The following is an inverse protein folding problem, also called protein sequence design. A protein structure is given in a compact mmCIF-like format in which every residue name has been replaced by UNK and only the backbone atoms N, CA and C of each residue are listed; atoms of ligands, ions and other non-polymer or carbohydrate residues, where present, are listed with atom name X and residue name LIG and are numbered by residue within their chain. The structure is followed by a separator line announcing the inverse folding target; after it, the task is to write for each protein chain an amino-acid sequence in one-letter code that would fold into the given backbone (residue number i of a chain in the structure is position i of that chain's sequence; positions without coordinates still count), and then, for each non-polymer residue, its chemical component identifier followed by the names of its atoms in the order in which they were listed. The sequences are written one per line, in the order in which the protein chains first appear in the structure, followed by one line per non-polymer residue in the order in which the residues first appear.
data_IF_209632109485
#
_entry.id   IF_209632109485
#
_cell.length_a   1.000
_cell.length_b   1.000
_cell.length_c   1.000
_cell.angle_alpha   90.00
_cell.angle_beta   90.00
_cell.angle_gamma   90.00
#
_symmetry.space_group_name_H-M   'P 1'
#
loop_
_entity.id
_entity.type
_entity.pdbx_description
1 polymer ?
#
# COMPACT_ATOMS: atom_id res chain seq x y z
N UNK A 1 21.88 28.12 4.48
CA UNK A 1 21.16 27.02 4.62
C UNK A 1 21.30 25.52 3.49
N UNK A 2 21.85 24.36 4.55
CA UNK A 2 21.97 23.31 3.22
C UNK A 2 21.09 22.86 2.62
N UNK A 3 21.01 22.13 1.43
CA UNK A 3 19.74 21.23 1.36
C UNK A 3 19.38 20.97 2.43
N UNK A 4 20.06 19.75 3.18
CA UNK A 4 19.92 18.83 4.91
C UNK A 4 19.13 20.12 5.22
N UNK A 5 19.40 20.96 5.44
CA UNK A 5 18.75 21.56 6.43
C UNK A 5 17.38 22.51 6.09
N UNK A 6 17.50 22.29 4.60
CA UNK A 6 15.85 22.68 4.45
C UNK A 6 15.30 21.45 4.24
N UNK A 7 15.61 20.20 3.95
CA UNK A 7 14.97 18.91 3.84
C UNK A 7 13.66 18.71 5.78
N UNK A 8 15.05 18.89 6.20
CA UNK A 8 15.08 18.85 7.75
C UNK A 8 13.68 20.07 8.55
N UNK A 9 13.27 20.88 7.62
CA UNK A 9 12.59 22.08 7.80
C UNK A 9 11.00 21.87 7.23
N UNK A 10 11.38 21.15 5.98
CA UNK A 10 10.25 20.48 5.34
C UNK A 10 9.28 19.37 6.02
N UNK A 11 10.56 18.71 6.62
CA UNK A 11 9.68 17.40 7.67
C UNK A 11 8.95 18.38 8.85
N UNK A 12 9.84 19.42 9.79
CA UNK A 12 8.98 19.97 10.54
C UNK A 12 7.93 20.70 9.76
N UNK A 13 7.56 21.13 9.12
CA UNK A 13 6.69 21.99 8.60
C UNK A 13 5.46 21.07 8.49
N UNK A 14 5.46 19.83 8.22
CA UNK A 14 4.24 19.25 7.54
C UNK A 14 4.32 18.49 9.36
N UNK A 15 4.93 17.78 9.69
CA UNK A 15 4.66 17.94 11.35
C UNK A 15 3.57 18.99 11.56
N UNK A 16 4.25 19.68 11.74
CA UNK A 16 3.30 21.15 12.66
C UNK A 16 2.04 21.06 12.07
N UNK A 17 1.66 20.61 10.76
CA UNK A 17 0.44 20.87 9.86
C UNK A 17 -0.96 19.52 10.27
N UNK A 18 -0.12 18.48 10.85
CA UNK A 18 -0.53 16.96 11.57
C UNK A 18 -0.60 17.65 13.12
N UNK A 19 -0.12 18.52 14.05
CA UNK A 19 0.10 18.73 15.34
C UNK A 19 -1.30 19.59 15.49
N UNK A 20 -1.49 20.77 14.43
CA UNK A 20 -2.71 21.80 14.26
C UNK A 20 -3.69 20.77 13.93
N UNK A 21 -3.83 20.02 12.87
CA UNK A 21 -4.96 19.44 12.29
C UNK A 21 -5.24 18.47 13.85
N UNK A 22 -4.63 17.68 14.72
CA UNK A 22 -4.64 17.03 15.77
C UNK A 22 -5.27 17.80 16.82
N UNK A 23 -5.09 19.12 17.01
CA UNK A 23 -5.63 19.93 18.19
C UNK A 23 -6.70 20.63 17.39
N UNK A 24 -7.55 21.07 16.08
CA UNK A 24 -8.62 21.10 15.84
C UNK A 24 -9.45 20.24 16.19
N UNK A 25 -8.88 19.04 15.82
CA UNK A 25 -9.92 17.22 15.70
C UNK A 25 -9.73 17.19 17.05
N UNK A 26 -9.61 17.17 18.03
CA UNK A 26 -9.70 17.05 19.29
C UNK A 26 -10.16 18.10 20.10
N UNK A 27 -10.41 19.85 19.36
CA UNK A 27 -10.89 20.28 20.15
C UNK A 27 -12.48 19.76 19.94
N UNK A 28 -12.78 19.67 18.68
CA UNK A 28 -14.29 19.74 18.84
C UNK A 28 -14.68 18.27 19.17
N UNK A 29 -13.96 17.08 19.20
CA UNK A 29 -14.31 16.05 20.18
C UNK A 29 -14.62 16.26 21.77
N UNK A 30 -13.63 17.23 22.52
CA UNK A 30 -13.76 17.66 23.40
C UNK A 30 -15.12 18.35 23.60
N UNK A 31 -15.52 19.37 22.76
CA UNK A 31 -16.79 19.72 22.69
C UNK A 31 -17.72 18.87 22.71
N UNK A 32 -17.80 17.91 22.03
CA UNK A 32 -19.28 16.96 21.78
C UNK A 32 -19.50 17.72 20.16
N UNK A 33 -18.76 18.29 19.51
CA UNK A 33 -19.45 18.89 18.35
C UNK A 33 -18.54 17.66 16.82
N UNK A 34 -17.46 17.02 17.45
CA UNK A 34 -16.72 16.10 16.18
C UNK A 34 -17.60 15.09 15.84
N UNK A 35 -18.03 14.75 14.62
CA UNK A 35 -18.70 14.11 13.61
C UNK A 35 -17.97 12.70 13.72
N UNK A 36 -18.27 11.79 13.37
CA UNK A 36 -17.43 10.30 13.26
C UNK A 36 -16.69 10.35 12.43
N UNK A 37 -16.46 11.15 10.84
CA UNK A 37 -15.17 11.40 10.35
C UNK A 37 -14.25 11.93 11.01
N UNK A 38 -14.51 13.15 11.79
CA UNK A 38 -13.53 13.77 12.64
C UNK A 38 -13.04 13.04 13.64
N UNK A 39 -13.89 12.13 14.17
CA UNK A 39 -13.40 10.89 15.33
C UNK A 39 -12.22 10.33 14.55
N UNK A 40 -12.79 9.89 13.46
CA UNK A 40 -11.76 8.75 12.77
C UNK A 40 -10.35 9.25 12.18
N UNK A 41 -10.46 10.70 11.38
CA UNK A 41 -9.56 11.24 11.38
C UNK A 41 -8.54 11.51 12.52
N UNK A 42 -9.15 12.03 13.84
CA UNK A 42 -8.20 12.13 14.62
C UNK A 42 -7.99 11.11 15.06
N UNK A 43 -8.18 9.85 15.31
CA UNK A 43 -7.11 8.70 15.05
C UNK A 43 -6.38 8.40 14.30
N UNK A 44 -6.61 8.76 13.17
CA UNK A 44 -5.50 8.68 11.96
C UNK A 44 -4.51 9.32 12.06
N UNK A 45 -4.62 10.65 12.86
CA UNK A 45 -3.60 11.87 12.55
C UNK A 45 -2.71 12.00 13.84
N UNK A 46 -3.68 11.26 14.75
CA UNK A 46 -2.57 10.58 16.08
C UNK A 46 -1.60 9.66 16.24
N UNK A 47 -2.30 8.74 14.89
CA UNK A 47 -1.19 7.46 14.55
C UNK A 47 -0.09 8.35 13.82
N UNK A 48 -0.15 8.96 12.57
CA UNK A 48 0.83 9.75 11.83
C UNK A 48 1.67 10.42 12.68
N UNK A 49 1.12 11.17 13.91
CA UNK A 49 2.45 11.78 14.82
C UNK A 49 2.76 10.87 15.98
N UNK A 50 2.32 9.47 15.37
CA UNK A 50 3.20 8.42 16.62
C UNK A 50 4.40 8.56 16.10
N UNK A 51 5.81 8.78 17.03
CA UNK A 51 7.26 8.54 16.41
C UNK A 51 7.28 6.81 15.84
N UNK A 52 8.64 6.70 15.22
CA UNK A 52 8.67 5.46 14.61
C UNK A 52 10.42 4.79 14.87
N UNK A 53 10.80 3.56 15.16
CA UNK A 53 11.87 3.51 15.45
C UNK A 53 13.16 3.88 14.08
N UNK A 54 13.98 4.32 14.69
CA UNK A 54 15.08 4.77 13.89
C UNK A 54 16.36 4.57 14.00
N UNK A 55 17.23 4.03 13.66
CA UNK A 55 18.73 3.72 13.93
C UNK A 55 19.47 5.24 13.93
N UNK A 56 20.57 5.51 14.72
CA UNK A 56 21.18 6.33 15.40
C UNK A 56 22.59 5.81 15.88
N UNK A 57 23.68 6.72 15.57
CA UNK A 57 24.98 6.47 16.15
C UNK A 57 25.18 7.40 17.74
N UNK A 58 25.31 6.32 18.89
CA UNK A 58 25.83 7.07 20.16
C UNK A 58 26.59 8.27 20.22
N UNK A 59 27.05 8.68 21.47
CA UNK A 59 28.71 9.18 21.32
C UNK A 59 29.53 8.77 21.71
N UNK A 60 29.74 7.18 21.80
CA UNK A 60 30.38 6.38 21.88
C UNK A 60 30.68 5.44 20.66
N UNK A 61 30.31 5.60 19.11
CA UNK A 61 29.99 5.06 17.88
C UNK A 61 29.10 3.53 17.79
N UNK A 62 27.94 3.59 18.96
CA UNK A 62 27.33 2.51 18.95
C UNK A 62 26.04 2.81 18.05
N UNK A 63 25.93 1.91 17.27
CA UNK A 63 24.87 1.49 17.05
C UNK A 63 23.18 1.84 17.78
N UNK A 64 22.55 2.45 17.77
CA UNK A 64 21.41 2.53 19.27
C UNK A 64 19.64 2.56 18.42
N UNK A 65 18.87 2.13 18.83
CA UNK A 65 17.48 2.40 17.99
C UNK A 65 17.27 3.99 18.80
N UNK A 66 16.43 4.27 18.31
CA UNK A 66 15.94 5.72 18.74
C UNK A 66 14.28 6.29 18.04
N UNK A 67 13.90 6.88 18.68
CA UNK A 67 12.28 7.40 18.40
C UNK A 67 12.16 8.56 17.73
N UNK A 68 12.18 8.78 16.41
CA UNK A 68 12.17 9.61 15.40
C UNK A 68 10.92 9.96 15.19
N UNK A 69 10.37 11.68 14.78
CA UNK A 69 8.86 11.77 13.66
C UNK A 69 9.19 11.25 12.60
N UNK A 70 8.02 10.44 12.37
CA UNK A 70 7.49 10.25 10.63
C UNK A 70 7.87 11.52 9.97
N UNK A 71 8.68 11.30 8.48
CA UNK A 71 9.14 12.32 7.55
C UNK A 71 8.01 12.23 6.60
N UNK A 72 7.36 13.36 6.65
CA UNK A 72 6.52 13.81 5.37
C UNK A 72 6.93 14.94 5.07
N UNK A 73 7.22 14.70 3.23
CA UNK A 73 7.56 15.56 2.16
C UNK A 73 5.94 16.21 2.28
N UNK A 74 5.04 15.93 2.26
CA UNK A 74 3.84 16.78 2.29
C UNK A 74 2.49 15.73 3.07
N UNK A 75 1.53 16.57 3.41
CA UNK A 75 0.82 16.00 4.09
C UNK A 75 -0.38 16.96 4.34
N UNK A 76 -1.68 16.75 3.84
CA UNK A 76 -3.04 17.30 3.89
C UNK A 76 -4.36 16.57 4.12
N UNK A 77 -4.30 16.98 5.76
CA UNK A 77 -5.22 16.24 6.71
C UNK A 77 -6.60 16.45 6.09
N UNK A 78 -7.04 17.26 5.40
CA UNK A 78 -8.40 17.68 4.50
C UNK A 78 -8.72 16.70 4.20
N UNK A 79 -10.21 16.70 3.69
CA UNK A 79 -10.67 15.88 2.72
C UNK A 79 -10.72 14.51 3.16
N UNK A 80 -10.23 13.79 1.67
CA UNK A 80 -9.76 12.51 1.70
C UNK A 80 -8.58 12.68 2.34
N UNK A 81 -7.71 13.45 2.41
CA UNK A 81 -6.31 13.41 2.73
C UNK A 81 -5.12 13.26 1.92
N UNK A 82 -3.62 13.36 2.11
CA UNK A 82 -3.09 13.43 1.17
C UNK A 82 -1.71 13.10 2.21
N UNK A 83 -0.45 12.13 1.98
CA UNK A 83 0.29 12.55 2.59
C UNK A 83 1.79 12.07 1.54
N UNK A 84 2.96 12.41 1.62
CA UNK A 84 4.14 11.94 1.13
C UNK A 84 5.33 11.52 2.16
N UNK A 85 5.54 10.08 2.55
CA UNK A 85 6.26 9.81 3.41
C UNK A 85 7.52 9.42 3.17
N UNK A 86 8.90 9.78 3.15
CA UNK A 86 9.58 9.20 3.54
C UNK A 86 10.26 7.81 4.25
N UNK A 87 10.78 6.60 3.99
CA UNK A 87 11.17 6.33 4.68
C UNK A 87 12.55 5.86 4.51
N UNK A 88 13.14 5.48 5.53
CA UNK A 88 15.18 6.17 5.64
C UNK A 88 15.55 7.23 5.08
N UNK A 89 16.73 7.07 4.82
CA UNK A 89 17.67 8.43 4.36
C UNK A 89 17.32 9.21 2.78
N UNK A 90 16.65 9.83 2.29
CA UNK A 90 16.64 10.05 0.86
C UNK A 90 17.85 10.44 0.75
N UNK A 91 18.17 11.29 1.03
CA UNK A 91 19.76 12.31 0.84
C UNK A 91 20.91 11.44 0.77
N UNK A 92 20.79 10.14 1.59
CA UNK A 92 22.16 8.94 1.97
C UNK A 92 22.17 8.21 0.71
N UNK A 93 20.89 7.63 0.18
CA UNK A 93 20.32 6.85 -0.66
C UNK A 93 21.02 6.61 -2.13
N UNK A 94 21.20 5.36 -1.95
CA UNK A 94 21.55 4.62 -3.30
C UNK A 94 20.42 4.67 -4.36
N UNK A 95 19.61 3.75 -3.80
CA UNK A 95 18.19 3.02 -4.36
C UNK A 95 17.12 4.45 -4.17
N UNK A 96 16.32 4.30 -4.44
CA UNK A 96 14.87 5.27 -3.91
C UNK A 96 13.83 4.48 -4.90
N UNK A 97 13.27 3.63 -4.10
CA UNK A 97 11.58 3.49 -4.79
C UNK A 97 10.97 4.90 -4.35
N UNK A 98 9.78 4.96 -5.64
CA UNK A 98 8.52 5.56 -5.12
C UNK A 98 7.24 5.03 -5.26
N UNK A 99 6.83 4.27 -3.89
CA UNK A 99 5.37 3.54 -4.24
C UNK A 99 3.87 3.84 -4.30
N UNK A 100 3.07 3.94 -5.31
CA UNK A 100 2.23 4.61 -5.89
C UNK A 100 1.03 3.60 -5.52
N UNK A 101 -0.11 3.76 -4.82
CA UNK A 101 -1.05 2.78 -4.10
C UNK A 101 -2.11 3.11 -5.29
N UNK A 102 -2.71 1.66 -5.21
CA UNK A 102 -4.12 1.62 -5.82
C UNK A 102 -5.34 2.50 -5.47
N UNK A 103 -6.47 2.02 -5.86
CA UNK A 103 -7.47 2.34 -5.51
C UNK A 103 -8.46 1.88 -4.03
N UNK A 104 -8.80 2.79 -3.30
CA UNK A 104 -9.58 2.51 -1.67
C UNK A 104 -8.44 3.04 -1.16
N UNK A 105 -7.05 3.88 -1.30
CA UNK A 105 -6.57 4.17 -0.08
C UNK A 105 -6.58 6.28 -0.24
N UNK A 106 -6.75 6.44 1.14
CA UNK A 106 -6.84 7.89 1.81
C UNK A 106 -5.68 7.73 2.88
N UNK A 107 -5.81 9.36 3.65
CA UNK A 107 -5.09 9.46 4.74
C UNK A 107 -5.27 8.37 5.68
N UNK A 108 -6.48 8.24 6.03
CA UNK A 108 -6.89 6.96 6.70
C UNK A 108 -6.60 5.38 7.04
N UNK A 109 -5.93 5.22 5.56
CA UNK A 109 -5.68 3.50 5.22
C UNK A 109 -4.56 3.87 4.83
N UNK A 110 -3.58 5.07 4.85
CA UNK A 110 -2.20 5.38 4.32
C UNK A 110 -1.14 4.42 5.35
N UNK A 111 -1.55 3.84 6.56
CA UNK A 111 -0.82 3.15 7.38
C UNK A 111 -0.23 2.04 6.81
N UNK A 112 -0.89 0.67 6.09
CA UNK A 112 -0.93 0.09 4.91
C UNK A 112 0.00 0.09 3.93
N UNK A 113 0.34 1.17 3.21
CA UNK A 113 0.92 1.72 2.03
C UNK A 113 2.22 1.69 2.92
N UNK A 114 2.53 2.70 4.04
CA UNK A 114 3.55 2.60 4.78
C UNK A 114 4.61 1.78 5.34
N UNK A 115 3.47 0.77 5.81
CA UNK A 115 3.82 -0.68 5.94
C UNK A 115 4.80 -1.55 4.43
N UNK A 116 3.78 -1.43 3.35
CA UNK A 116 4.22 -1.79 2.78
C UNK A 116 5.84 -1.48 1.84
N UNK A 117 5.76 -0.36 2.23
CA UNK A 117 6.86 0.88 1.54
C UNK A 117 8.21 0.39 2.60
N UNK A 118 8.09 -0.24 3.97
CA UNK A 118 8.99 -0.63 4.76
C UNK A 118 9.12 -2.02 4.34
N UNK A 119 8.06 -2.58 3.86
CA UNK A 119 8.84 -4.19 3.43
C UNK A 119 9.54 -4.20 1.84
N UNK A 120 8.90 -2.98 1.14
CA UNK A 120 10.04 -2.75 0.05
C UNK A 120 11.04 -2.18 0.44
N UNK A 121 11.39 -1.57 1.26
CA UNK A 121 12.74 -0.97 2.05
C UNK A 121 13.50 -2.37 2.73
N UNK A 122 12.84 -3.15 3.29
CA UNK A 122 13.79 -4.06 4.12
C UNK A 122 14.15 -5.32 3.06
N UNK A 123 13.37 -5.75 1.72
CA UNK A 123 13.84 -6.57 0.89
C UNK A 123 14.97 -5.82 0.01
N UNK A 124 15.16 -4.65 -0.18
CA UNK A 124 16.02 -4.15 -1.15
C UNK A 124 17.25 -3.67 -0.07
N UNK A 125 17.04 -3.45 0.84
CA UNK A 125 18.26 -3.62 1.64
C UNK A 125 18.96 -2.43 1.66
N UNK A 126 20.13 -2.24 2.65
CA UNK A 126 20.51 -1.02 2.80
C UNK A 126 20.93 -0.16 2.11
N UNK A 127 20.89 1.19 2.00
CA UNK A 127 21.04 2.19 1.05
C UNK A 127 20.47 2.60 0.27
N UNK A 128 18.75 2.14 0.68
CA UNK A 128 17.58 2.05 0.14
C UNK A 128 16.81 3.63 0.86
N UNK A 129 15.81 3.95 0.34
CA UNK A 129 14.83 5.12 0.56
C UNK A 129 13.41 4.67 -0.01
N UNK A 130 12.30 4.23 0.58
CA UNK A 130 11.52 4.70 0.00
C UNK A 130 10.25 5.42 0.00
N UNK A 131 10.06 6.45 -0.73
CA UNK A 131 9.03 7.29 -0.70
C UNK A 131 7.31 6.96 -1.31
N UNK A 132 6.39 6.54 -0.15
CA UNK A 132 4.69 6.40 -0.10
C UNK A 132 4.39 7.71 -0.27
N UNK A 133 3.66 7.73 -1.95
CA UNK A 133 3.39 8.68 -2.58
C UNK A 133 1.81 8.63 -2.44
N UNK A 134 1.23 8.96 -1.80
CA UNK A 134 -0.24 9.91 -1.70
C UNK A 134 -0.86 10.53 -1.71
N UNK A 135 -0.34 11.60 -2.92
CA UNK A 135 -0.86 12.92 -3.30
C UNK A 135 -1.59 12.96 -4.45
N UNK A 136 -2.90 11.78 -4.30
CA UNK A 136 -3.94 12.20 -5.34
C UNK A 136 -5.16 11.64 -4.83
N UNK A 137 -6.20 11.89 -5.18
CA UNK A 137 -7.73 11.24 -4.65
C UNK A 137 -7.92 10.10 -5.16
N UNK A 138 -7.33 8.97 -4.53
CA UNK A 138 -7.74 7.83 -5.21
C UNK A 138 -9.08 7.43 -5.36
N UNK A 139 -9.75 6.54 -6.27
CA UNK A 139 -11.05 5.80 -6.33
C UNK A 139 -11.39 5.43 -5.09
N UNK A 140 -12.37 5.38 -4.68
CA UNK A 140 -12.88 4.92 -3.26
C UNK A 140 -13.91 3.74 -3.70
N UNK A 141 -14.10 3.31 -4.78
CA UNK A 141 -14.68 2.00 -5.12
C UNK A 141 -14.80 1.58 -6.56
N UNK A 142 -15.21 0.53 -7.29
CA UNK A 142 -14.74 0.09 -8.37
C UNK A 142 -15.26 0.55 -9.00
N UNK A 143 -16.72 1.69 -9.16
CA UNK A 143 -17.38 2.16 -10.12
C UNK A 143 -16.19 3.39 -10.27
N UNK A 144 -15.73 4.02 -9.55
CA UNK A 144 -14.79 5.61 -9.87
C UNK A 144 -13.66 4.80 -10.45
N UNK A 145 -13.25 3.28 -9.95
CA UNK A 145 -11.76 2.75 -10.45
C UNK A 145 -11.88 2.56 -12.18
N UNK A 146 -13.60 2.63 -12.77
CA UNK A 146 -13.82 2.39 -13.77
C UNK A 146 -13.05 3.53 -14.73
N UNK A 147 -13.05 4.85 -14.21
CA UNK A 147 -12.62 5.92 -14.73
C UNK A 147 -11.39 5.97 -14.55
N UNK A 148 -10.42 6.41 -15.67
CA UNK A 148 -9.18 7.48 -15.92
C UNK A 148 -9.00 8.16 -15.43
N UNK A 149 -10.25 9.39 -15.15
CA UNK A 149 -10.00 10.53 -14.70
C UNK A 149 -8.88 10.67 -13.31
N UNK A 150 -8.99 10.22 -12.87
CA UNK A 150 -8.12 9.95 -11.15
C UNK A 150 -6.37 10.22 -12.43
N UNK A 151 -6.68 8.92 -12.36
CA UNK A 151 -5.00 8.53 -12.86
C UNK A 151 -4.61 10.07 -13.65
N UNK A 152 -5.49 10.20 -14.84
CA UNK A 152 -5.26 11.41 -15.35
C UNK A 152 -4.69 12.89 -14.77
N UNK A 153 -5.57 12.91 -13.62
CA UNK A 153 -5.28 14.35 -12.89
C UNK A 153 -4.19 14.10 -11.89
N UNK A 154 -3.74 12.55 -11.56
CA UNK A 154 -2.69 12.05 -10.77
C UNK A 154 -1.50 12.55 -11.13
N UNK A 155 -1.52 12.26 -12.58
CA UNK A 155 -0.33 12.31 -13.51
C UNK A 155 0.78 13.24 -13.72
N UNK A 156 0.03 14.13 -13.70
CA UNK A 156 1.09 15.50 -13.68
C UNK A 156 1.89 15.87 -12.36
N UNK A 157 0.78 15.50 -11.29
CA UNK A 157 1.08 15.73 -10.10
C UNK A 157 2.49 14.81 -9.57
N UNK A 158 2.30 13.74 -10.24
CA UNK A 158 3.43 12.32 -9.65
C UNK A 158 4.64 13.13 -10.48
N UNK A 159 4.36 13.47 -12.06
CA UNK A 159 5.57 13.83 -13.30
C UNK A 159 6.48 14.74 -12.17
N UNK A 160 5.59 15.96 -11.35
CA UNK A 160 6.24 16.87 -10.94
C UNK A 160 6.73 16.83 -9.33
N UNK A 161 6.41 15.83 -8.81
CA UNK A 161 7.00 14.93 -7.54
C UNK A 161 8.22 14.01 -8.02
N UNK A 162 8.72 13.77 -9.14
CA UNK A 162 9.30 13.28 -9.17
C UNK A 162 10.64 13.79 -10.03
N UNK A 163 10.68 14.92 -10.32
CA UNK A 163 11.42 16.26 -10.76
C UNK A 163 12.30 16.58 -8.82
N UNK A 164 10.95 16.98 -8.53
CA UNK A 164 11.37 17.00 -6.95
C UNK A 164 12.23 15.87 -6.43
N UNK A 165 11.82 14.70 -6.51
CA UNK A 165 12.70 13.68 -5.72
C UNK A 165 14.33 13.62 -6.49
N UNK A 166 14.32 13.98 -8.02
CA UNK A 166 15.61 14.20 -8.66
C UNK A 166 16.17 15.05 -7.94
N UNK A 167 15.74 16.84 -7.70
CA UNK A 167 16.62 17.27 -6.72
C UNK A 167 16.94 17.35 -5.15
N UNK A 168 16.15 16.16 -4.99
CA UNK A 168 16.50 15.83 -3.48
C UNK A 168 17.08 15.00 -3.34
N UNK A 169 17.47 13.92 -3.92
CA UNK A 169 18.26 12.53 -4.07
C UNK A 169 20.09 13.02 -4.02
N UNK A 170 20.43 11.96 -3.84
CA UNK A 170 21.95 12.15 -4.27
C UNK A 170 22.52 12.36 -5.65
N UNK A 171 23.34 12.37 -6.14
CA UNK A 171 23.32 12.84 -7.39
C UNK A 171 23.86 11.36 -8.43
N UNK A 172 24.10 10.05 -7.69
CA UNK A 172 24.08 9.10 -8.13
C UNK A 172 23.17 8.00 -7.89
N UNK A 173 22.18 8.86 -6.91
CA UNK A 173 20.74 7.58 -6.61
C UNK A 173 19.97 6.99 -7.59
N UNK A 174 19.92 6.10 -7.90
CA UNK A 174 18.38 5.56 -9.04
C UNK A 174 17.23 5.23 -8.27
N UNK A 175 16.36 5.64 -9.12
CA UNK A 175 14.83 6.04 -8.73
C UNK A 175 13.84 4.84 -9.56
N UNK A 176 13.40 4.34 -8.53
CA UNK A 176 12.08 3.41 -9.18
C UNK A 176 10.99 3.35 -8.61
N UNK A 177 9.69 3.66 -9.62
CA UNK A 177 8.56 4.04 -9.50
C UNK A 177 8.22 2.29 -9.30
N UNK A 178 7.47 2.25 -8.35
CA UNK A 178 6.90 1.26 -7.73
C UNK A 178 5.46 1.61 -7.86
N UNK A 179 4.38 1.07 -8.78
CA UNK A 179 2.86 0.86 -9.00
C UNK A 179 1.98 -0.26 -8.63
N UNK A 180 0.77 0.23 -7.84
CA UNK A 180 -0.11 -1.00 -7.56
C UNK A 180 -1.81 -0.85 -8.52
N UNK A 181 -2.06 -1.49 -8.46
CA UNK A 181 -3.46 -1.84 -9.21
C UNK A 181 -3.65 -0.37 -9.67
N UNK A 182 -4.51 0.70 -9.57
CA UNK A 182 -4.90 1.83 -10.16
C UNK A 182 -3.80 2.40 -10.48
N UNK A 183 -2.75 2.55 -9.39
CA UNK A 183 -1.77 3.24 -9.33
C UNK A 183 -0.64 3.00 -10.15
N UNK A 184 -1.18 2.08 -11.01
CA UNK A 184 0.35 1.59 -12.09
C UNK A 184 -0.64 2.45 -13.28
N UNK A 185 -1.42 2.67 -13.79
CA UNK A 185 -2.13 4.04 -14.50
C UNK A 185 -1.57 5.46 -13.95
N UNK A 186 -1.55 5.84 -12.87
CA UNK A 186 -1.12 7.09 -12.83
C UNK A 186 0.24 6.80 -12.38
N UNK A 187 0.96 5.87 -12.79
CA UNK A 187 2.44 6.14 -13.12
C UNK A 187 2.60 5.75 -14.48
N UNK A 188 1.94 5.69 -15.10
CA UNK A 188 1.78 5.96 -16.43
C UNK A 188 1.26 6.88 -17.07
N UNK A 189 0.71 7.97 -16.67
CA UNK A 189 0.53 9.10 -16.90
C UNK A 189 1.27 9.95 -16.48
N UNK A 190 2.51 9.55 -15.39
CA UNK A 190 3.32 10.46 -14.66
C UNK A 190 4.55 10.25 -15.95
N UNK A 191 4.87 9.15 -16.23
CA UNK A 191 5.99 8.81 -17.05
C UNK A 191 5.14 9.49 -18.67
N UNK A 192 4.38 9.76 -18.96
CA UNK A 192 3.92 10.62 -19.99
C UNK A 192 3.79 11.38 -19.94
N UNK A 193 3.28 12.17 -18.86
CA UNK A 193 3.17 13.98 -18.51
C UNK A 193 5.03 14.53 -18.04
N UNK A 194 6.24 13.38 -18.38
CA UNK A 194 7.47 13.68 -18.65
C UNK A 194 8.44 13.22 -17.08
N UNK A 195 7.70 12.14 -16.02
CA UNK A 195 8.62 11.42 -15.82
C UNK A 195 9.41 10.70 -15.99
N UNK A 196 11.14 10.39 -15.72
CA UNK A 196 11.52 9.48 -16.16
C UNK A 196 12.31 8.53 -15.10
N UNK A 197 11.36 7.78 -14.39
CA UNK A 197 11.77 7.41 -13.37
C UNK A 197 13.25 5.52 -13.78
N UNK A 198 14.45 5.55 -13.59
CA UNK A 198 15.54 4.30 -14.15
C UNK A 198 14.62 3.16 -14.43
N UNK A 199 13.19 3.04 -13.67
CA UNK A 199 12.87 1.65 -13.49
C UNK A 199 11.35 1.96 -13.28
N UNK A 200 10.64 1.58 -13.86
CA UNK A 200 9.01 1.51 -13.26
C UNK A 200 8.41 0.09 -13.61
N UNK A 201 8.00 -0.44 -12.07
CA UNK A 201 8.08 -1.78 -11.77
C UNK A 201 5.92 -1.73 -11.30
N UNK A 202 4.90 -2.62 -12.35
CA UNK A 202 3.77 -2.86 -12.08
C UNK A 202 3.48 -3.49 -11.70
N UNK A 203 2.49 -3.51 -10.31
CA UNK A 203 1.93 -4.94 -9.63
C UNK A 203 0.38 -4.83 -10.21
N UNK A 204 -0.37 -6.06 -10.48
CA UNK A 204 -1.47 -5.75 -10.54
C UNK A 204 -2.22 -4.75 -11.46
N UNK A 205 -1.84 -4.67 -12.14
CA UNK A 205 -2.32 -3.68 -13.49
C UNK A 205 -4.00 -3.93 -14.14
N UNK A 206 -4.69 -2.49 -13.96
CA UNK A 206 -5.91 -2.65 -14.76
C UNK A 206 -5.74 -2.30 -16.28
N UNK A 207 -4.17 -2.20 -16.97
CA UNK A 207 -4.26 -1.53 -17.98
C UNK A 207 -3.40 -0.07 -18.05
N UNK A 208 -3.20 0.31 -18.96
CA UNK A 208 -2.68 2.07 -19.08
C UNK A 208 -3.49 2.68 -20.07
N UNK A 209 -3.80 2.31 -21.22
CA UNK A 209 -4.37 2.71 -22.54
C UNK A 209 -4.84 1.96 -23.44
N UNK A 210 -6.03 2.11 -23.94
CA UNK A 210 -6.81 1.30 -24.87
C UNK A 210 -5.45 0.95 -26.26
N UNK A 211 -5.00 1.74 -26.22
CA UNK A 211 -4.04 2.25 -27.46
C UNK A 211 -2.51 1.97 -27.24
N UNK A 212 -2.12 1.60 -26.04
CA UNK A 212 -0.53 0.75 -25.67
C UNK A 212 -0.59 -0.13 -25.42
N UNK A 213 -0.14 -0.71 -26.24
CA UNK A 213 0.28 -2.18 -26.18
C UNK A 213 1.84 -3.28 -26.62
N UNK A 214 2.60 -1.92 -26.04
CA UNK A 214 4.07 -1.99 -25.68
C UNK A 214 4.36 -1.21 -24.51
N UNK A 215 5.77 -1.64 -24.23
CA UNK A 215 6.16 -0.55 -22.73
C UNK A 215 6.63 0.87 -23.90
N UNK A 216 7.41 0.66 -24.86
CA UNK A 216 7.41 1.86 -26.06
C UNK A 216 6.81 2.60 -25.93
N UNK A 217 5.54 2.32 -26.13
CA UNK A 217 4.54 3.52 -26.40
C UNK A 217 4.41 4.60 -25.34
N UNK A 218 5.00 4.40 -24.04
CA UNK A 218 4.73 5.52 -22.94
C UNK A 218 5.95 5.64 -22.40
N UNK A 219 7.11 4.70 -21.96
CA UNK A 219 8.37 4.40 -22.16
C UNK A 219 9.27 4.70 -22.90
N UNK A 220 10.22 6.03 -22.59
CA UNK A 220 11.26 6.22 -23.29
C UNK A 220 12.46 5.95 -22.60
N UNK A 221 14.10 4.81 -23.19
CA UNK A 221 14.56 4.61 -22.56
C UNK A 221 15.40 5.75 -22.14
N UNK A 222 16.29 5.53 -21.02
CA UNK A 222 16.85 4.29 -20.27
C UNK A 222 15.66 3.68 -19.21
N UNK A 223 14.78 4.39 -19.44
CA UNK A 223 13.48 3.59 -18.19
C UNK A 223 13.24 1.99 -19.23
N UNK A 224 13.16 1.31 -17.86
CA UNK A 224 12.87 -0.53 -18.14
C UNK A 224 11.55 -0.43 -17.14
N UNK A 225 10.56 -1.38 -18.00
CA UNK A 225 9.10 -1.87 -17.16
C UNK A 225 9.11 -3.26 -17.20
N UNK A 226 8.75 -3.10 -15.79
CA UNK A 226 8.79 -4.77 -15.15
C UNK A 226 7.15 -4.90 -14.35
N UNK A 227 7.04 -6.00 -14.91
CA UNK A 227 5.23 -6.05 -14.79
C UNK A 227 5.07 -7.75 -13.98
N UNK A 228 4.19 -7.40 -12.94
CA UNK A 228 3.59 -8.60 -11.85
C UNK A 228 2.30 -8.73 -12.12
N UNK A 229 2.08 -10.30 -12.68
CA UNK A 229 0.51 -10.33 -12.50
C UNK A 229 0.63 -11.84 -12.00
N UNK A 230 -0.33 -11.79 -10.68
CA UNK A 230 -0.59 -12.85 -10.06
C UNK A 230 -1.70 -13.83 -10.58
N UNK A 231 -1.90 -15.30 -10.45
CA UNK A 231 -2.71 -16.17 -11.16
C UNK A 231 -4.10 -15.83 -11.15
N UNK A 232 -4.36 -15.28 -10.21
CA UNK A 232 -5.92 -14.80 -9.72
C UNK A 232 -6.43 -13.28 -9.69
N UNK A 233 -5.49 -13.02 -10.17
CA UNK A 233 -5.38 -11.18 -10.15
C UNK A 233 -6.56 -10.78 -11.56
N UNK A 234 -7.71 -10.97 -10.79
CA UNK A 234 -9.15 -10.35 -11.63
C UNK A 234 -9.05 -9.20 -12.14
N UNK A 235 -7.98 -8.37 -11.96
CA UNK A 235 -7.68 -6.50 -11.94
C UNK A 235 -7.13 -6.69 -13.25
N UNK A 236 -5.92 -7.33 -13.38
CA UNK A 236 -5.18 -7.47 -14.53
C UNK A 236 -6.07 -8.49 -15.66
N UNK A 237 -7.23 -8.93 -15.14
CA UNK A 237 -8.15 -9.76 -16.33
C UNK A 237 -8.81 -8.92 -16.66
N UNK A 238 -9.51 -8.34 -16.17
CA UNK A 238 -10.49 -6.91 -16.54
C UNK A 238 -10.43 -5.95 -17.40
N UNK A 239 -8.84 -5.63 -17.79
CA UNK A 239 -8.20 -4.85 -18.59
C UNK A 239 -9.03 -3.76 -19.07
N UNK A 240 -9.46 -3.43 -17.51
CA UNK A 240 -10.67 -1.89 -17.83
C UNK A 240 -9.76 -0.96 -18.26
N UNK A 241 -8.69 -0.17 -18.62
CA UNK A 241 -8.24 0.52 -18.67
C UNK A 241 -7.36 0.80 -19.91
N UNK A 242 -7.37 -0.41 -20.47
CA UNK A 242 -6.66 -1.20 -21.50
C UNK A 242 -5.54 -2.05 -21.13
N UNK A 243 -5.45 -2.91 -22.56
CA UNK A 243 -3.99 -4.43 -22.56
C UNK A 243 -3.03 -4.44 -21.22
N UNK A 244 -3.48 -5.47 -20.65
CA UNK A 244 -2.56 -5.56 -19.07
C UNK A 244 -0.92 -5.58 -19.62
N UNK A 245 -0.31 -4.80 -19.01
CA UNK A 245 1.46 -4.59 -18.94
C UNK A 245 2.02 -6.13 -18.92
N UNK A 246 1.59 -6.80 -18.31
CA UNK A 246 2.33 -8.29 -18.19
C UNK A 246 2.34 -9.07 -19.40
N UNK A 247 1.55 -8.48 -20.37
CA UNK A 247 1.60 -8.73 -22.38
C UNK A 247 2.27 -8.14 -22.87
N UNK A 248 2.86 -7.35 -22.58
CA UNK A 248 3.46 -6.40 -23.23
C UNK A 248 4.92 -7.18 -23.77
N UNK A 249 5.27 -7.08 -24.97
CA UNK A 249 6.56 -8.06 -25.27
C UNK A 249 7.28 -7.70 -25.50
N UNK A 250 7.88 -6.32 -24.54
CA UNK A 250 9.06 -5.33 -24.69
C UNK A 250 9.54 -5.94 -22.79
N UNK A 251 8.36 -5.52 -22.29
CA UNK A 251 8.27 -5.70 -20.98
C UNK A 251 8.76 -7.16 -19.88
N UNK A 252 9.45 -6.75 -19.04
CA UNK A 252 10.13 -7.72 -18.04
C UNK A 252 9.07 -8.18 -17.09
N UNK A 253 8.33 -9.56 -17.56
CA UNK A 253 7.34 -10.28 -16.79
C UNK A 253 7.82 -10.70 -15.82
N UNK A 254 7.68 -10.33 -14.50
CA UNK A 254 8.60 -11.01 -13.24
C UNK A 254 7.58 -11.94 -13.01
N UNK A 255 8.53 -13.37 -12.21
CA UNK A 255 8.11 -14.09 -11.64
C UNK A 255 7.02 -14.24 -10.32
N UNK A 256 5.58 -14.04 -10.00
CA UNK A 256 4.80 -14.00 -8.36
C UNK A 256 5.07 -15.08 -7.37
N UNK A 257 6.00 -16.24 -7.93
CA UNK A 257 5.94 -17.50 -7.37
C UNK A 257 7.33 -17.96 -8.19
N UNK A 258 8.26 -18.08 -7.16
CA UNK A 258 10.05 -18.63 -7.35
C UNK A 258 9.65 -20.07 -7.86
N UNK A 259 9.90 -19.70 -9.38
CA UNK A 259 9.93 -21.12 -10.11
C UNK A 259 10.64 -21.95 -10.26
N UNK A 260 11.90 -21.55 -9.07
CA UNK A 260 13.43 -22.37 -8.51
C UNK A 260 13.06 -22.70 -7.59
N UNK A 261 12.20 -22.73 -6.46
CA UNK A 261 11.49 -23.46 -5.41
C UNK A 261 11.02 -24.26 -5.47
N UNK A 262 11.33 -25.26 -4.54
CA UNK A 262 10.54 -26.65 -4.45
C UNK A 262 8.94 -25.98 -3.21
N UNK A 263 8.86 -26.84 -2.45
CA UNK A 263 7.74 -26.96 -1.88
C UNK A 263 6.68 -25.65 -1.12
N UNK A 264 8.11 -25.04 -0.84
CA UNK A 264 8.04 -23.86 0.25
C UNK A 264 8.09 -22.52 0.10
N UNK A 265 7.74 -21.73 -1.09
CA UNK A 265 7.77 -20.29 -1.28
C UNK A 265 6.02 -19.86 -1.08
N UNK A 266 6.23 -18.84 -0.20
CA UNK A 266 5.08 -17.82 -0.23
C UNK A 266 4.37 -17.49 -1.50
N UNK A 267 3.65 -18.28 -2.44
CA UNK A 267 2.73 -17.77 -3.30
C UNK A 267 2.13 -16.44 -3.09
N UNK A 268 1.99 -15.64 -4.45
CA UNK A 268 1.03 -14.83 -4.28
C UNK A 268 0.41 -15.00 -5.51
N UNK A 269 -1.24 -14.74 -5.24
CA UNK A 269 -2.22 -15.73 -6.28
C UNK A 269 -3.55 -14.20 -6.34
N UNK A 270 -3.65 -13.42 -5.13
CA UNK A 270 -4.37 -12.81 -5.38
C UNK A 270 -4.20 -11.22 -5.36
N UNK A 271 -4.67 -9.77 -5.97
CA UNK A 271 -4.41 -8.47 -5.83
C UNK A 271 -3.90 -8.35 -4.89
N UNK A 272 -4.21 -8.21 -4.15
CA UNK A 272 -3.39 -7.37 -2.58
C UNK A 272 -2.22 -8.25 -2.01
N UNK A 273 -1.59 -9.42 -3.09
CA UNK A 273 -1.27 -9.81 -2.29
C UNK A 273 0.78 -10.24 -2.72
N UNK A 274 0.72 -9.01 -3.76
CA UNK A 274 2.66 -8.74 -4.06
C UNK A 274 3.22 -8.72 -2.83
N UNK A 275 3.01 -7.73 -2.38
CA UNK A 275 3.80 -7.06 -1.13
C UNK A 275 3.94 -8.37 -0.11
N UNK A 276 3.59 -9.47 -0.28
CA UNK A 276 3.26 -10.62 1.03
C UNK A 276 4.98 -11.02 1.73
N UNK A 277 5.49 -10.68 2.99
CA UNK A 277 6.35 -11.17 3.18
C UNK A 277 7.03 -12.26 2.86
N UNK A 278 8.65 -12.41 2.36
CA UNK A 278 8.71 -13.78 1.61
C UNK A 278 8.74 -14.54 0.56
N UNK A 279 7.66 -13.70 -0.25
CA UNK A 279 7.72 -13.82 -1.60
C UNK A 279 8.32 -13.56 -2.68
N UNK A 280 8.12 -14.17 -3.85
CA UNK A 280 9.29 -13.77 -4.75
C UNK A 280 9.02 -12.64 -5.20
N UNK A 281 7.74 -12.47 -5.35
CA UNK A 281 7.05 -11.27 -5.98
C UNK A 281 7.53 -9.56 -5.33
N UNK A 282 8.00 -9.53 -3.46
CA UNK A 282 8.41 -9.07 -3.02
C UNK A 282 9.78 -8.91 -3.05
N UNK A 283 10.35 -9.99 -3.51
CA UNK A 283 12.15 -10.09 -3.95
C UNK A 283 12.11 -9.51 -4.74
N UNK A 284 11.64 -9.54 -5.98
CA UNK A 284 12.21 -9.24 -7.44
C UNK A 284 11.72 -7.73 -7.36
N UNK A 285 10.51 -7.31 -6.52
CA UNK A 285 10.77 -5.98 -6.70
C UNK A 285 11.68 -5.24 -5.66
N UNK A 286 12.23 -6.06 -4.74
CA UNK A 286 13.61 -5.41 -3.60
C UNK A 286 14.87 -5.31 -4.95
N UNK A 287 14.65 -6.87 -5.57
CA UNK A 287 15.98 -6.91 -6.38
C UNK A 287 16.00 -5.72 -8.13
N UNK A 288 14.74 -5.56 -8.32
CA UNK A 288 14.34 -4.22 -9.21
C UNK A 288 14.90 -2.83 -8.70
N UNK A 289 14.52 -2.42 -7.45
CA UNK A 289 15.03 -1.22 -6.53
C UNK A 289 16.30 -1.26 -6.82
N UNK A 290 17.09 -2.37 -5.86
CA UNK A 290 17.97 -2.73 -5.79
C UNK A 290 19.13 -2.51 -6.89
N UNK A 291 18.86 -2.49 -7.85
CA UNK A 291 19.37 -2.57 -8.93
C UNK A 291 19.97 -4.28 -9.78
N UNK A 292 19.93 -5.20 -8.55
CA UNK A 292 20.07 -6.36 -8.82
C UNK A 292 19.06 -6.98 -10.07
N UNK A 293 19.48 -6.94 -11.36
CA UNK A 293 18.74 -7.33 -12.06
C UNK A 293 18.96 -8.79 -12.32
N UNK A 294 20.43 -9.20 -12.20
CA UNK A 294 20.82 -10.69 -12.93
C UNK A 294 19.46 -11.46 -12.10
N UNK A 295 19.39 -11.09 -10.71
CA UNK A 295 18.68 -12.26 -9.66
C UNK A 295 17.25 -12.21 -9.93
N UNK A 296 16.90 -10.72 -11.00
CA UNK A 296 15.15 -11.24 -11.16
C UNK A 296 14.42 -12.60 -11.82
N UNK A 297 13.84 -12.81 -11.26
CA UNK A 297 12.83 -14.30 -11.75
C UNK A 297 12.15 -13.84 -12.66
N UNK A 298 11.62 -14.11 -13.50
CA UNK A 298 11.05 -14.32 -14.85
C UNK A 298 9.96 -15.14 -14.88
N UNK A 299 9.33 -15.16 -15.89
CA UNK A 299 8.48 -16.11 -16.16
C UNK A 299 7.45 -15.89 -17.58
N UNK A 300 6.89 -16.61 -18.33
CA UNK A 300 6.70 -16.71 -19.55
C UNK A 300 4.76 -17.21 -19.42
N UNK A 301 4.45 -17.80 -18.22
CA UNK A 301 3.13 -17.81 -17.83
C UNK A 301 1.97 -17.11 -19.34
N UNK A 302 1.53 -17.94 -19.78
CA UNK A 302 0.28 -17.28 -20.35
C UNK A 302 -1.17 -16.57 -19.33
N UNK A 303 -1.64 -16.02 -19.66
CA UNK A 303 -2.98 -15.56 -19.08
C UNK A 303 -3.57 -17.09 -18.95
N UNK A 304 -4.10 -17.94 -20.31
CA UNK A 304 -4.78 -18.95 -19.90
C UNK A 304 -4.04 -19.81 -19.09
N UNK A 305 -2.86 -20.02 -19.34
CA UNK A 305 -2.16 -21.32 -18.28
C UNK A 305 -2.29 -20.94 -16.90
N UNK A 306 -2.26 -19.58 -16.00
CA UNK A 306 -2.72 -18.93 -15.04
C UNK A 306 -3.82 -19.27 -14.40
N UNK A 307 -5.07 -19.06 -15.82
CA UNK A 307 -6.08 -19.59 -15.44
C UNK A 307 -6.48 -20.72 -15.00
N UNK A 308 -5.71 -21.72 -16.02
CA UNK A 308 -5.81 -23.36 -15.86
C UNK A 308 -5.04 -23.74 -14.70
N UNK A 309 -4.20 -23.09 -13.80
CA UNK A 309 -3.53 -23.37 -12.68
C UNK A 309 -4.03 -22.92 -11.27
N UNK A 310 -5.48 -22.27 -11.67
CA UNK A 310 -6.15 -21.68 -10.02
C UNK A 310 -7.39 -22.80 -10.94
N UNK A 311 -7.91 -23.43 -12.15
CA UNK A 311 -8.98 -23.88 -11.96
C UNK A 311 -9.18 -25.18 -13.15
N UNK A 312 -9.32 -26.00 -12.72
CA UNK A 312 -9.98 -27.27 -13.01
C UNK A 312 -11.15 -27.13 -13.64
N UNK A 313 -11.65 -26.77 -14.41
CA UNK A 313 -12.41 -26.59 -15.52
C UNK A 313 -13.11 -24.96 -16.05
N UNK A 314 -13.37 -24.65 -17.48
CA UNK A 314 -13.74 -23.78 -18.05
C UNK A 314 -14.73 -22.69 -17.55
N UNK A 315 -14.78 -21.68 -17.49
CA UNK A 315 -15.73 -20.53 -16.79
C UNK A 315 -16.63 -20.43 -18.09
N UNK A 316 -17.67 -21.19 -18.64
CA UNK A 316 -18.04 -20.77 -19.43
C UNK A 316 -19.63 -20.47 -18.64
N UNK A 317 -19.64 -21.08 -17.17
CA UNK A 317 -20.93 -20.93 -16.55
C UNK A 317 -21.05 -19.69 -15.49
N UNK A 318 -19.41 -19.33 -14.62
CA UNK A 318 -19.11 -18.80 -12.93
C UNK A 318 -18.81 -17.40 -14.00
N UNK A 319 -19.42 -17.00 -14.49
CA UNK A 319 -19.27 -15.33 -14.41
C UNK A 319 -20.41 -14.61 -13.64
N UNK A 320 -21.78 -15.26 -13.38
CA UNK A 320 -22.77 -14.83 -12.21
C UNK A 320 -22.24 -15.23 -11.12
N UNK A 321 -21.67 -16.18 -10.61
CA UNK A 321 -21.17 -16.81 -9.22
C UNK A 321 -20.13 -15.91 -8.78
N UNK A 322 -18.78 -15.31 -9.72
CA UNK A 322 -17.99 -14.55 -8.76
C UNK A 322 -18.23 -13.00 -9.09
N UNK A 323 -19.25 -12.52 -9.77
CA UNK A 323 -19.88 -10.94 -9.29
C UNK A 323 -20.21 -10.95 -7.87
N UNK A 324 -20.99 -11.99 -7.78
CA UNK A 324 -21.66 -12.47 -5.86
C UNK A 324 -20.05 -12.46 -5.01
N UNK A 325 -19.23 -13.23 -5.55
CA UNK A 325 -18.15 -13.35 -4.81
C UNK A 325 -17.19 -12.30 -4.13
N UNK A 326 -17.29 -11.58 -5.26
CA UNK A 326 -16.24 -10.00 -5.34
C UNK A 326 -17.23 -9.35 -4.33
N UNK A 327 -18.28 -9.27 -4.45
CA UNK A 327 -19.29 -8.49 -4.07
C UNK A 327 -19.37 -8.86 -2.25
N UNK A 328 -19.28 -10.11 -2.19
CA UNK A 328 -19.05 -10.51 -0.70
C UNK A 328 -17.94 -10.51 0.15
N UNK A 329 -16.54 -10.43 -1.00
CA UNK A 329 -15.45 -10.46 0.37
C UNK A 329 -15.14 -8.55 0.43
N UNK A 330 -15.87 -7.65 -0.74
CA UNK A 330 -16.53 -6.64 -0.42
C UNK A 330 -17.54 -5.99 0.75
N UNK A 331 -18.50 -6.61 0.65
CA UNK A 331 -19.29 -6.62 1.73
C UNK A 331 -18.70 -7.12 3.07
N UNK A 332 -18.22 -8.04 3.45
CA UNK A 332 -17.67 -8.86 4.51
C UNK A 332 -16.30 -7.81 4.84
N UNK A 333 -15.37 -6.59 4.42
CA UNK A 333 -14.76 -5.84 4.63
C UNK A 333 -15.57 -4.42 4.80
N UNK A 334 -16.77 -4.07 4.38
CA UNK A 334 -17.60 -2.98 4.73
C UNK A 334 -18.49 -3.57 5.88
N UNK A 335 -19.14 -4.77 6.27
CA UNK A 335 -19.52 -5.21 7.27
C UNK A 335 -19.28 -5.20 8.22
N UNK A 336 -17.99 -5.43 8.23
CA UNK A 336 -16.75 -4.96 9.77
C UNK A 336 -17.04 -3.66 10.10
N UNK A 337 -16.96 -2.68 9.39
CA UNK A 337 -17.81 -1.36 10.23
C UNK A 337 -18.47 -1.06 10.76
N UNK A 338 -19.65 -2.35 10.84
CA UNK A 338 -21.02 -1.94 11.21
C UNK A 338 -21.15 -2.81 12.23
N UNK A 339 -21.49 -2.85 13.52
CA UNK A 339 -21.62 -3.68 14.63
C UNK A 339 -23.28 -3.84 14.42
N UNK A 340 -23.44 -4.95 14.24
CA UNK A 340 -24.84 -5.81 14.20
C UNK A 340 -25.52 -5.83 15.53
N UNK A 341 -26.78 -5.43 15.70
CA UNK A 341 -27.53 -4.70 16.60
C UNK A 341 -27.63 -6.81 17.64
N UNK A 342 -26.87 -7.45 17.18
CA UNK A 342 -26.76 -9.49 17.59
C UNK A 342 -25.80 -8.89 18.55
N UNK A 343 -24.19 -8.82 17.88
CA UNK A 343 -23.45 -8.43 19.20
C UNK A 343 -23.72 -7.46 20.46
N UNK A 344 -24.66 -6.00 20.07
CA UNK A 344 -25.40 -5.43 21.20
C UNK A 344 -25.83 -6.76 22.54
N UNK A 345 -26.67 -7.64 22.11
CA UNK A 345 -27.10 -8.75 22.93
C UNK A 345 -26.44 -9.62 23.84
N UNK A 346 -25.05 -10.10 23.20
CA UNK A 346 -24.39 -10.68 23.81
C UNK A 346 -23.77 -10.08 24.77
N UNK A 347 -23.03 -8.81 25.00
CA UNK A 347 -22.45 -8.30 26.06
C UNK A 347 -23.46 -8.23 26.83
N UNK A 348 -24.40 -8.08 26.90
CA UNK A 348 -25.61 -8.16 27.90
C UNK A 348 -26.13 -9.56 28.86
N UNK A 349 -26.13 -10.08 28.09
CA UNK A 349 -26.03 -11.59 29.00
C UNK A 349 -25.40 -12.48 29.65
N UNK A 350 -23.88 -12.10 29.41
CA UNK A 350 -22.72 -12.80 30.11
C UNK A 350 -22.61 -11.70 31.10
N UNK A 351 -22.70 -10.60 31.46
CA UNK A 351 -23.10 -9.93 32.62
C UNK A 351 -23.63 -10.29 33.77
N UNK A 352 -25.07 -10.94 33.23
CA UNK A 352 -25.73 -11.80 34.47
C UNK A 352 -25.81 -12.79 35.18
N UNK A 353 -25.15 -13.52 34.10
CA UNK A 353 -24.42 -15.10 34.48
C UNK A 353 -22.92 -15.21 35.60
N UNK A 354 -22.56 -14.29 35.73
CA UNK A 354 -21.38 -14.11 36.74
C UNK A 354 -21.56 -13.94 38.24
N UNK A 355 -22.57 -13.92 38.78
CA UNK A 355 -23.49 -14.01 40.16
C UNK A 355 -24.41 -14.77 40.39
N UNK A 356 -23.98 -16.13 40.88
CA UNK A 356 -25.01 -17.21 42.00
C UNK A 356 -24.00 -18.33 41.71
N UNK A 357 -23.21 -18.64 42.73
CA UNK A 357 -22.99 -20.05 43.32
C UNK A 357 -22.02 -20.05 44.29
N UNK A 358 -21.92 -19.11 44.84
CA UNK A 358 -20.99 -20.36 46.44
C UNK A 358 -21.88 -20.36 47.68
N UNK A 359 -22.85 -21.18 47.34
CA UNK A 359 -23.72 -22.01 48.33
C UNK A 359 -22.55 -22.84 49.15
N UNK A 360 -23.06 -22.62 50.42
CA UNK A 360 -22.23 -23.14 51.68
C UNK A 360 -23.13 -24.68 52.10
N UNK A 361 -22.27 -25.45 52.39
CA UNK A 361 -22.98 -26.83 53.30
C UNK A 361 -23.33 -26.51 54.90
N UNK A 362 -24.04 -27.33 55.29
CA UNK A 362 -24.29 -27.48 56.47
C UNK A 362 -25.92 -27.58 56.61
N UNK A 363 -26.55 -27.93 57.05
CA UNK A 363 -26.75 -29.27 57.49
C UNK A 363 -27.43 -29.15 58.39
N UNK A 364 -28.91 -29.52 58.84
CA UNK A 364 -29.99 -30.03 60.12
C UNK A 364 -31.05 -30.69 59.31
N UNK A 365 -31.00 -32.24 59.55
CA UNK A 365 -32.43 -32.69 60.24
C UNK A 365 -32.33 -33.13 61.18
N UNK A 366 -33.68 -33.16 61.91
CA UNK A 366 -33.78 -34.02 62.91
C UNK A 366 -34.30 -33.30 64.17
N UNK A 367 -35.23 -33.22 64.59
CA UNK A 367 -36.50 -33.04 65.98
C UNK A 367 -35.99 -33.79 67.15
N UNK A 368 -36.09 -33.31 68.00
CA UNK A 368 -36.97 -33.87 69.38
C UNK A 368 -35.35 -34.73 70.05
N UNK A 369 -35.17 -34.91 71.48
CA UNK A 369 -35.80 -34.41 72.72
C UNK A 369 -35.06 -34.13 73.84
#
# INVERSE_FOLDING_TARGET
MTESDQLAERFRANHAVLVAARDRLQAAEDAGTASDEQRKRLDTVKELLTPVPATDVDAKGNVVEVQRPRQFLEVDPEGQGRAVEVLGDLQAAKNIAVLIPGMGNSLDTFRGQSDRGDLIKQEAGPGTAVVVWLDYDSPQGLVQAASKDAAIEAGPRLAAFMNEVDELKAENAEVTLVAHSYGTDVAAQAVMAGARPKRLVMTGSPGIAKYVDEAADFVQPPTRLYTERAPGDYVSYTEWHGPDPANFPDAIRMATSDPRAGDDPVSVHWHNEYYRPNSESLRNIGRVVRGDLTSVTTTNTSRSAETELFLGTSWGGALNAAAGAASKVYDGVVALTKPSKESAGAAAGQAAAGRTTNGAGRGSEGRRR
#
